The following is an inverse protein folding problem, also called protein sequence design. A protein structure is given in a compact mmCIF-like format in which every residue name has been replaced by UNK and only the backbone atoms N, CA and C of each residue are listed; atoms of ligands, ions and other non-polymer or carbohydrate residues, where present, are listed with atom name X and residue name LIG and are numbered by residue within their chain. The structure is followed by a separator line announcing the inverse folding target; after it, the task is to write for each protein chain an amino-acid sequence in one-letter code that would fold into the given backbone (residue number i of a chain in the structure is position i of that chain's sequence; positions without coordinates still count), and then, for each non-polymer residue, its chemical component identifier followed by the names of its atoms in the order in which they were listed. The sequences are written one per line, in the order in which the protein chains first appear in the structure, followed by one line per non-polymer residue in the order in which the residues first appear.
data_IF_260316673470
#
_entry.id   IF_260316673470
#
_cell.length_a   1.000
_cell.length_b   1.000
_cell.length_c   1.000
_cell.angle_alpha   90.00
_cell.angle_beta   90.00
_cell.angle_gamma   90.00
#
_symmetry.space_group_name_H-M   'P 1'
#
loop_
_entity.id
_entity.type
_entity.pdbx_description
1 polymer ?
#
# COMPACT_ATOMS: atom_id res chain seq x y z
N UNK A 1 3.13 -1.86 -1.47
CA UNK A 1 3.72 -3.26 0.16
C UNK A 1 3.20 -2.36 1.07
N UNK A 2 3.19 -1.64 1.98
CA UNK A 2 3.40 -1.19 3.35
C UNK A 2 1.44 -0.93 3.17
N UNK A 3 0.57 -0.30 2.66
CA UNK A 3 -0.98 -0.46 2.40
C UNK A 3 -1.22 -1.93 2.47
N UNK A 4 -0.50 -2.31 1.88
CA UNK A 4 -1.28 -4.04 1.61
C UNK A 4 -1.27 -4.96 3.04
N UNK A 5 -0.15 -5.04 3.44
CA UNK A 5 0.72 -5.44 4.60
C UNK A 5 -0.53 -5.27 5.89
N UNK A 6 -0.44 -3.23 6.32
CA UNK A 6 -1.14 -3.04 7.17
C UNK A 6 -2.77 -3.22 7.24
N UNK A 7 -3.15 -3.60 5.89
CA UNK A 7 -4.49 -3.75 5.71
C UNK A 7 -5.15 -5.09 6.46
N UNK A 8 -3.95 -6.32 5.88
CA UNK A 8 -4.22 -7.59 6.44
C UNK A 8 -3.55 -7.72 7.87
N UNK A 9 -2.53 -6.77 8.69
CA UNK A 9 -2.94 -6.64 9.79
C UNK A 9 -3.81 -6.08 10.83
N UNK A 10 -4.79 -5.16 9.87
CA UNK A 10 -5.91 -4.54 11.21
C UNK A 10 -6.99 -5.47 10.37
N UNK A 11 -7.02 -6.32 9.19
CA UNK A 11 -8.06 -7.69 9.14
C UNK A 11 -8.19 -8.77 10.41
N UNK A 12 -6.47 -9.08 10.40
CA UNK A 12 -6.42 -9.87 11.75
C UNK A 12 -6.62 -9.45 12.93
N UNK A 13 -6.59 -8.30 13.39
CA UNK A 13 -6.80 -7.88 14.96
C UNK A 13 -8.02 -7.79 14.83
N UNK A 14 -8.56 -7.29 14.03
CA UNK A 14 -10.50 -6.35 14.27
C UNK A 14 -11.56 -6.74 13.52
N UNK A 15 -11.01 -7.66 12.66
CA UNK A 15 -12.18 -8.28 11.54
C UNK A 15 -13.06 -7.50 11.03
N UNK A 16 -12.25 -6.32 10.34
CA UNK A 16 -12.71 -5.66 9.70
C UNK A 16 -11.96 -5.50 8.19
N UNK A 17 -12.85 -5.70 7.18
CA UNK A 17 -12.36 -5.57 5.78
C UNK A 17 -12.22 -3.99 5.59
N UNK A 18 -11.57 -4.28 4.45
CA UNK A 18 -11.00 -3.00 3.67
C UNK A 18 -11.65 -1.95 4.06
N UNK A 19 -13.42 -1.88 3.42
CA UNK A 19 -14.33 -0.74 3.23
C UNK A 19 -14.30 -0.46 4.53
N UNK A 20 -14.85 -1.43 5.56
CA UNK A 20 -14.78 -0.85 6.87
C UNK A 20 -13.58 0.07 7.32
N UNK A 21 -12.37 -0.52 7.24
CA UNK A 21 -11.41 0.09 7.42
C UNK A 21 -11.46 1.64 7.51
N UNK A 22 -12.02 2.04 5.36
CA UNK A 22 -11.78 3.13 5.10
C UNK A 22 -12.66 3.99 5.55
N UNK A 23 -14.23 3.60 5.94
CA UNK A 23 -14.92 4.35 6.48
C UNK A 23 -15.09 4.33 8.27
N UNK A 24 -14.34 4.03 8.48
CA UNK A 24 -13.93 4.06 9.84
C UNK A 24 -13.10 4.81 10.48
N UNK A 25 -12.76 5.81 9.61
CA UNK A 25 -11.60 6.96 9.98
C UNK A 25 -10.84 7.03 9.27
N UNK A 26 -10.93 5.67 8.54
CA UNK A 26 -9.54 5.95 7.44
C UNK A 26 -9.31 6.84 6.87
N UNK A 27 -10.46 7.43 6.04
CA UNK A 27 -10.02 7.80 5.06
C UNK A 27 -9.27 9.68 5.26
N UNK A 28 -9.52 10.34 6.23
CA UNK A 28 -8.87 11.51 6.42
C UNK A 28 -7.06 11.15 6.57
N UNK A 29 -6.96 10.10 7.10
CA UNK A 29 -6.01 9.47 7.18
C UNK A 29 -5.14 9.03 6.26
N UNK A 30 -5.71 8.12 5.15
CA UNK A 30 -5.69 8.00 3.97
C UNK A 30 -4.89 9.22 3.15
N UNK A 31 -6.24 10.24 3.05
CA UNK A 31 -5.94 11.46 2.32
C UNK A 31 -4.54 12.19 2.41
N UNK A 32 -4.50 12.08 4.16
CA UNK A 32 -3.47 13.11 4.95
C UNK A 32 -1.68 12.48 4.37
N UNK A 33 -1.83 11.03 4.25
CA UNK A 33 -0.90 10.98 4.26
C UNK A 33 -0.18 10.71 3.17
N UNK A 34 -1.64 10.41 1.70
CA UNK A 34 -1.23 10.45 0.75
C UNK A 34 -0.53 11.13 -0.04
N UNK A 35 -1.36 12.92 0.38
CA UNK A 35 -0.87 14.14 -0.05
C UNK A 35 0.48 14.15 0.78
N UNK A 36 0.87 14.06 1.77
CA UNK A 36 2.05 13.90 2.39
C UNK A 36 3.52 13.43 1.61
N UNK A 37 3.11 11.73 1.17
CA UNK A 37 3.92 10.69 0.07
C UNK A 37 3.93 11.61 -1.08
N UNK A 38 3.05 11.99 -1.26
CA UNK A 38 2.84 12.81 -2.52
C UNK A 38 3.98 14.26 -2.89
N UNK A 39 3.58 14.64 -1.91
CA UNK A 39 4.80 15.83 -1.55
C UNK A 39 6.10 15.72 -1.37
N UNK A 40 6.14 14.44 -0.43
CA UNK A 40 7.91 14.28 -0.48
C UNK A 40 8.64 13.41 -1.31
N UNK A 41 7.28 12.87 -2.50
CA UNK A 41 7.86 12.25 -3.75
C UNK A 41 8.26 13.59 -4.73
N UNK A 42 8.22 14.54 -4.86
CA UNK A 42 8.51 15.83 -5.27
C UNK A 42 9.80 16.42 -5.11
N UNK A 43 10.62 15.34 -4.05
CA UNK A 43 11.94 16.24 -3.69
C UNK A 43 13.17 15.27 -4.16
N UNK A 44 13.47 14.05 -5.17
CA UNK A 44 14.01 13.53 -5.51
C UNK A 44 13.63 13.87 -6.76
N UNK A 45 12.98 13.85 -7.37
CA UNK A 45 12.29 14.56 -8.78
C UNK A 45 13.20 15.50 -9.24
N UNK A 46 12.95 16.74 -8.00
CA UNK A 46 13.75 17.64 -8.46
C UNK A 46 15.09 17.81 -8.67
N UNK A 47 15.61 16.80 -7.83
CA UNK A 47 17.36 16.32 -7.70
C UNK A 47 17.57 15.48 -8.97
N UNK A 48 16.45 14.55 -9.97
CA UNK A 48 17.01 13.83 -11.04
C UNK A 48 17.44 12.82 -10.64
N UNK A 49 17.37 12.14 -9.30
CA UNK A 49 17.62 10.99 -8.87
C UNK A 49 16.26 9.99 -9.22
N UNK A 50 16.39 8.69 -9.60
CA UNK A 50 15.22 7.92 -9.65
C UNK A 50 16.03 6.73 -8.33
N UNK A 51 14.68 6.14 -8.45
CA UNK A 51 14.88 4.74 -7.45
C UNK A 51 15.58 4.21 -7.94
N UNK A 52 15.48 3.50 -9.07
CA UNK A 52 16.31 2.69 -9.84
C UNK A 52 17.58 2.45 -10.29
N UNK A 53 18.05 4.18 -9.75
CA UNK A 53 20.05 4.75 -10.21
C UNK A 53 20.41 4.18 -9.03
N UNK A 54 19.54 3.72 -7.85
CA UNK A 54 20.91 3.06 -6.60
C UNK A 54 20.71 1.75 -6.28
N UNK A 55 20.68 0.53 -7.46
CA UNK A 55 20.49 -0.67 -7.85
C UNK A 55 21.64 -1.44 -7.36
N UNK A 56 22.54 -0.51 -6.33
CA UNK A 56 23.92 -1.57 -6.06
C UNK A 56 24.46 -2.29 -4.61
N UNK A 57 23.00 -2.96 -4.43
CA UNK A 57 23.12 -3.64 -3.24
C UNK A 57 22.65 -4.68 -3.08
N UNK A 58 22.30 -5.52 -1.92
CA UNK A 58 21.85 -6.73 -1.73
C UNK A 58 20.50 -6.65 -1.71
N UNK A 59 19.81 -5.47 -1.50
CA UNK A 59 18.17 -5.14 -2.17
C UNK A 59 18.40 -4.44 -3.47
N UNK A 60 18.35 -5.50 -4.18
CA UNK A 60 18.37 -4.72 -5.87
C UNK A 60 16.37 -3.92 -6.13
N UNK A 61 17.09 -2.93 -6.46
CA UNK A 61 15.69 -2.00 -7.28
C UNK A 61 14.81 -3.04 -8.35
N UNK A 62 14.63 -3.62 -8.83
CA UNK A 62 13.84 -4.86 -9.62
C UNK A 62 13.36 -5.78 -8.63
N UNK A 63 13.68 -6.16 -7.38
CA UNK A 63 13.06 -7.02 -6.39
C UNK A 63 11.95 -6.34 -5.79
N UNK A 64 12.32 -4.86 -5.02
CA UNK A 64 11.19 -3.84 -4.61
C UNK A 64 10.42 -3.69 -5.76
N UNK A 65 10.74 -3.21 -7.07
CA UNK A 65 9.25 -3.11 -8.27
C UNK A 65 8.34 -4.21 -8.32
N UNK A 66 9.42 -5.56 -8.38
CA UNK A 66 8.63 -6.57 -8.79
C UNK A 66 7.70 -7.04 -7.46
N UNK A 67 7.80 -6.64 -6.06
CA UNK A 67 7.21 -6.99 -4.53
C UNK A 67 6.09 -6.01 -4.58
N UNK A 68 6.45 -4.73 -5.50
CA UNK A 68 5.63 -3.42 -5.37
C UNK A 68 4.18 -3.80 -6.22
N UNK A 69 4.17 -4.34 -7.33
CA UNK A 69 3.12 -5.38 -7.63
C UNK A 69 2.60 -5.88 -7.48
N UNK A 70 3.57 -6.57 -7.13
CA UNK A 70 2.14 -7.92 -6.11
C UNK A 70 1.35 -7.37 -5.13
N UNK A 71 2.05 -6.59 -4.01
CA UNK A 71 1.53 -5.88 -2.95
C UNK A 71 0.11 -5.18 -4.30
N UNK A 72 0.71 -4.46 -4.99
CA UNK A 72 -0.88 -3.95 -5.64
C UNK A 72 -1.96 -4.68 -6.05
N UNK A 73 -1.68 -5.79 -6.46
CA UNK A 73 -2.53 -6.61 -7.16
C UNK A 73 -3.14 -7.52 -5.98
N UNK A 74 -2.41 -8.03 -4.98
CA UNK A 74 -2.92 -8.10 -3.83
C UNK A 74 -4.04 -7.74 -3.00
N UNK A 75 -4.10 -6.38 -2.95
CA UNK A 75 -4.49 -5.62 -2.60
C UNK A 75 -6.01 -5.46 -3.44
N UNK A 76 -6.17 -5.40 -4.53
CA UNK A 76 -6.81 -5.71 -5.51
C UNK A 76 -7.66 -7.05 -5.18
N UNK A 77 -6.89 -7.76 -4.69
CA UNK A 77 -7.70 -9.45 -4.78
C UNK A 77 -8.46 -9.32 -3.65
N UNK A 78 -7.80 -8.64 -2.64
CA UNK A 78 -8.12 -8.90 -1.57
C UNK A 78 -9.30 -7.66 -1.72
N UNK A 79 -9.73 -6.84 -2.12
CA UNK A 79 -10.76 -5.49 -1.86
C UNK A 79 -11.82 -6.70 -2.93
N UNK A 80 -11.34 -6.91 -3.90
CA UNK A 80 -12.39 -8.12 -4.72
C UNK A 80 -13.12 -9.52 -3.89
N UNK A 81 -12.39 -10.17 -3.41
CA UNK A 81 -13.04 -11.55 -2.34
C UNK A 81 -13.52 -10.62 -1.34
N UNK A 82 -13.62 -9.74 -0.59
CA UNK A 82 -14.11 -9.09 0.66
C UNK A 82 -15.16 -8.82 0.22
N UNK A 83 -15.46 -8.19 -1.14
CA UNK A 83 -16.82 -7.42 -1.92
C UNK A 83 -17.65 -8.84 -1.86
N UNK A 84 -17.07 -9.53 -2.74
CA UNK A 84 -18.17 -10.73 -2.71
C UNK A 84 -18.17 -11.60 -1.71
N UNK A 85 -17.58 -11.73 -0.76
CA UNK A 85 -18.01 -12.63 0.37
C UNK A 85 -18.84 -11.64 1.31
N UNK A 86 -19.01 -10.45 1.20
CA UNK A 86 -19.77 -9.52 2.30
C UNK A 86 -19.12 -9.37 3.78
N UNK A 87 -17.90 -9.74 3.70
CA UNK A 87 -17.24 -9.40 5.33
C UNK A 87 -15.40 -9.71 4.75
N UNK A 88 -14.85 -9.47 6.07
CA UNK A 88 -13.52 -10.00 6.10
C UNK A 88 -13.14 -11.02 5.02
N UNK A 89 -12.13 -11.42 4.72
CA UNK A 89 -11.35 -12.25 3.69
C UNK A 89 -10.85 -13.56 5.18
N UNK A 90 -10.04 -12.99 6.11
CA UNK A 90 -9.44 -13.93 7.50
C UNK A 90 -10.62 -14.06 8.44
#
# INVERSE_FOLDING_TARGET
MVGFVSALAVELARGDDLGAQLMNGGLPWFAGTAALLSVASLVPLFKGVSAQSKSGGLMTADAELWNGRFAMLGLVALAFTEYLKGGPLV
#
